data_IF_768301788542
#
_entry.id   IF_768301788542
#
_cell.length_a   1.000
_cell.length_b   1.000
_cell.length_c   1.000
_cell.angle_alpha   90.00
_cell.angle_beta   90.00
_cell.angle_gamma   90.00
#
_symmetry.space_group_name_H-M   'P 1'
#
loop_
_entity.id
_entity.type
_entity.pdbx_description
1 polymer ?
#
# COMPACT_ATOMS: atom_id res chain seq x y z
N UNK A 1 1.20 4.02 -4.87
CA UNK A 1 1.27 2.90 -4.17
C UNK A 1 3.34 2.74 -4.00
N UNK A 2 3.71 2.16 -2.98
CA UNK A 2 5.00 2.05 -2.67
C UNK A 2 5.31 0.71 -3.25
N UNK A 3 6.39 0.26 -3.77
CA UNK A 3 6.77 -1.16 -3.78
C UNK A 3 7.62 -1.27 -3.62
N UNK A 4 8.46 -2.51 -2.86
CA UNK A 4 9.56 -2.73 -1.90
C UNK A 4 10.12 -3.80 -3.25
N UNK A 5 11.75 -3.26 -2.90
CA UNK A 5 12.88 -3.60 -3.88
C UNK A 5 13.35 -4.65 -3.25
N UNK A 6 13.19 -4.91 -1.88
CA UNK A 6 13.76 -6.33 -1.09
C UNK A 6 13.28 -7.18 -1.59
N UNK A 7 14.11 -8.22 -1.46
CA UNK A 7 13.65 -10.05 -1.40
C UNK A 7 13.28 -9.87 -3.20
N UNK A 8 13.57 -8.97 -3.90
CA UNK A 8 13.25 -9.22 -5.20
C UNK A 8 14.82 -10.05 -5.95
N UNK A 9 14.47 -11.28 -6.75
CA UNK A 9 15.34 -11.57 -7.15
C UNK A 9 16.00 -11.06 -7.99
N UNK A 10 17.62 -10.99 -8.24
CA UNK A 10 18.09 -10.29 -9.39
C UNK A 10 19.37 -11.04 -10.41
N UNK A 11 18.47 -11.96 -11.24
CA UNK A 11 19.58 -12.64 -12.06
C UNK A 11 20.63 -12.53 -12.89
N UNK A 12 20.51 -10.77 -13.60
CA UNK A 12 21.20 -9.85 -14.39
C UNK A 12 22.48 -9.27 -13.78
N UNK A 13 22.81 -8.49 -12.53
CA UNK A 13 23.63 -7.71 -12.19
C UNK A 13 24.16 -7.38 -10.34
N UNK A 14 24.22 -8.59 -9.80
CA UNK A 14 25.12 -8.69 -8.63
C UNK A 14 23.80 -8.48 -7.16
N UNK A 15 23.42 -9.25 -7.33
CA UNK A 15 22.48 -9.80 -5.77
C UNK A 15 21.64 -8.86 -5.56
N UNK A 16 20.70 -9.43 -4.09
CA UNK A 16 19.48 -8.82 -3.49
C UNK A 16 20.01 -7.82 -3.00
N UNK A 17 19.07 -6.72 -2.23
CA UNK A 17 19.15 -5.97 -1.63
C UNK A 17 19.81 -6.69 -0.50
N UNK A 18 21.07 -6.11 0.38
CA UNK A 18 21.31 -7.03 1.37
C UNK A 18 20.15 -7.00 2.61
N UNK A 19 20.35 -7.97 3.03
CA UNK A 19 19.22 -8.03 4.56
C UNK A 19 20.25 -6.93 5.53
N UNK A 20 19.52 -6.11 6.63
CA UNK A 20 19.93 -5.31 6.80
C UNK A 20 20.49 -3.55 6.85
N UNK A 21 19.79 -3.62 5.05
CA UNK A 21 20.06 -2.28 4.35
C UNK A 21 18.68 -1.54 5.05
N UNK A 22 19.22 -0.39 5.58
CA UNK A 22 18.02 0.45 6.56
C UNK A 22 18.04 1.38 5.87
N UNK A 23 18.12 1.54 4.19
CA UNK A 23 18.15 3.16 3.82
C UNK A 23 16.59 2.67 2.89
N UNK A 24 16.61 4.00 2.09
CA UNK A 24 14.77 3.53 1.26
C UNK A 24 15.18 2.44 -0.04
N UNK A 25 14.31 1.89 -0.43
CA UNK A 25 14.54 0.82 -1.05
C UNK A 25 12.91 0.50 -1.83
N UNK A 26 12.28 1.27 -2.24
CA UNK A 26 11.00 1.09 -2.91
C UNK A 26 11.02 2.14 -3.95
N UNK A 27 9.97 1.81 -4.92
CA UNK A 27 9.54 2.80 -6.38
C UNK A 27 8.09 3.17 -6.09
N UNK A 28 7.50 4.49 -6.37
CA UNK A 28 6.65 4.49 -6.39
C UNK A 28 5.98 4.30 -7.69
N UNK A 29 4.49 3.22 -7.51
CA UNK A 29 4.04 2.94 -8.86
C UNK A 29 2.53 3.30 -8.69
N UNK A 30 1.91 4.38 -10.14
CA UNK A 30 0.67 4.59 -10.19
C UNK A 30 0.13 3.38 -11.03
N UNK A 31 -1.53 3.22 -10.62
CA UNK A 31 -2.41 2.49 -11.41
C UNK A 31 -3.09 3.65 -11.83
N UNK A 32 -3.93 4.20 -13.01
CA UNK A 32 -4.81 5.26 -13.63
C UNK A 32 -6.03 4.88 -14.30
N UNK A 33 -7.13 5.32 -14.19
CA UNK A 33 -8.12 5.47 -14.51
C UNK A 33 -9.31 6.45 -14.21
N UNK A 34 -10.02 6.99 -15.18
CA UNK A 34 -11.22 7.68 -14.81
C UNK A 34 -11.64 7.37 -13.63
N UNK A 35 -12.45 8.44 -12.67
CA UNK A 35 -13.31 8.31 -11.90
C UNK A 35 -14.26 7.95 -11.64
N UNK A 36 -15.52 7.81 -12.85
CA UNK A 36 -16.24 7.62 -13.30
C UNK A 36 -16.38 5.75 -13.78
N UNK A 37 -14.86 5.83 -14.28
CA UNK A 37 -14.95 3.87 -14.48
C UNK A 37 -14.69 3.21 -13.00
N UNK A 38 -14.04 3.88 -12.14
CA UNK A 38 -13.70 3.39 -11.15
C UNK A 38 -14.65 2.77 -10.12
N UNK A 39 -15.52 4.20 -10.13
CA UNK A 39 -16.92 4.11 -9.56
C UNK A 39 -17.60 2.93 -10.25
N UNK A 40 -17.64 2.51 -11.61
CA UNK A 40 -18.52 2.32 -12.18
C UNK A 40 -18.60 0.72 -12.28
N UNK A 41 -17.51 0.42 -12.10
CA UNK A 41 -16.94 -1.43 -12.73
C UNK A 41 -16.55 -2.15 -11.13
N UNK A 42 -16.55 -1.64 -10.13
CA UNK A 42 -16.75 -2.38 -8.86
C UNK A 42 -15.23 -2.98 -8.77
N UNK A 43 -15.06 -3.16 -7.42
CA UNK A 43 -13.52 -3.51 -6.68
C UNK A 43 -12.81 -4.46 -7.48
N UNK A 44 -13.57 -5.45 -8.46
CA UNK A 44 -12.38 -6.28 -8.91
C UNK A 44 -11.93 -5.31 -9.73
N UNK A 45 -12.41 -4.87 -10.54
CA UNK A 45 -11.49 -4.07 -11.61
C UNK A 45 -10.65 -2.73 -11.07
N UNK A 46 -10.34 -2.32 -9.78
CA UNK A 46 -9.76 -1.67 -8.91
C UNK A 46 -8.59 -2.53 -9.04
N UNK A 47 -9.04 -3.79 -8.43
CA UNK A 47 -7.72 -4.72 -7.88
C UNK A 47 -7.01 -5.24 -9.36
N UNK A 48 -7.36 -5.18 -10.14
CA UNK A 48 -7.05 -5.89 -11.39
C UNK A 48 -6.10 -4.48 -11.37
N UNK A 49 -6.63 -3.32 -12.06
CA UNK A 49 -5.38 -2.11 -11.79
C UNK A 49 -4.51 -1.80 -11.07
N UNK A 50 -4.53 -2.60 -9.99
CA UNK A 50 -3.16 -2.25 -8.83
C UNK A 50 -2.64 -3.32 -9.02
N UNK A 51 -2.94 -4.72 -9.36
CA UNK A 51 -2.00 -6.18 -9.93
C UNK A 51 -1.15 -5.10 -10.81
N UNK A 52 -1.81 -5.06 -12.10
CA UNK A 52 -1.04 -4.48 -13.48
C UNK A 52 -0.09 -3.71 -13.32
N UNK A 53 -0.64 -2.36 -12.50
CA UNK A 53 0.09 -1.33 -12.04
C UNK A 53 1.72 -2.16 -11.32
N UNK A 54 1.44 -3.04 -10.23
CA UNK A 54 2.57 -3.66 -9.83
C UNK A 54 3.08 -4.75 -9.95
N UNK A 55 2.52 -5.14 -11.28
CA UNK A 55 3.42 -6.65 -12.16
C UNK A 55 4.26 -5.63 -12.73
N UNK A 56 3.81 -4.35 -13.37
CA UNK A 56 5.10 -3.67 -14.13
C UNK A 56 6.50 -3.39 -13.56
N UNK A 57 6.26 -3.37 -12.01
CA UNK A 57 7.47 -3.30 -11.73
C UNK A 57 9.03 -4.19 -11.67
N UNK A 58 9.11 -4.41 -12.62
CA UNK A 58 11.31 -5.44 -12.48
C UNK A 58 12.09 -4.66 -12.18
N UNK A 59 13.12 -5.16 -11.83
CA UNK A 59 13.94 -4.76 -11.66
C UNK A 59 15.07 -3.87 -12.33
N UNK A 60 14.69 -3.77 -13.85
CA UNK A 60 15.36 -3.13 -14.60
C UNK A 60 14.02 -1.48 -14.93
N UNK A 61 13.12 -1.87 -13.91
CA UNK A 61 12.06 -0.38 -14.03
C UNK A 61 12.54 0.29 -12.73
N UNK A 62 12.94 -0.58 -12.20
CA UNK A 62 13.19 0.48 -10.60
C UNK A 62 15.07 1.02 -10.70
N UNK A 63 15.42 0.18 -11.55
CA UNK A 63 16.81 0.78 -12.32
C UNK A 63 16.60 2.19 -12.97
N UNK A 64 15.86 1.88 -13.87
CA UNK A 64 15.46 3.24 -14.83
C UNK A 64 14.74 4.49 -14.15
N UNK A 65 14.07 3.87 -12.82
CA UNK A 65 13.84 5.13 -12.41
C UNK A 65 14.85 5.69 -11.31
N UNK A 66 15.86 4.82 -10.54
CA UNK A 66 16.81 5.56 -10.01
C UNK A 66 17.79 6.32 -10.75
N UNK A 67 18.25 5.95 -12.32
CA UNK A 67 18.99 6.67 -13.32
C UNK A 67 17.95 8.31 -13.39
N UNK A 68 16.78 7.94 -13.68
CA UNK A 68 16.09 9.30 -14.16
C UNK A 68 15.99 10.02 -12.78
N UNK A 69 16.15 9.53 -11.52
CA UNK A 69 16.02 10.71 -10.35
C UNK A 69 17.28 11.26 -10.40
N UNK A 70 18.51 10.18 -11.04
CA UNK A 70 20.09 11.44 -10.83
C UNK A 70 20.28 11.92 -11.85
N UNK A 71 19.67 12.08 -13.20
CA UNK A 71 19.29 13.00 -14.36
C UNK A 71 18.34 13.95 -13.71
N UNK A 72 16.90 13.69 -13.79
CA UNK A 72 15.83 14.50 -13.83
C UNK A 72 16.04 15.40 -12.53
N UNK A 73 16.65 14.67 -11.27
CA UNK A 73 15.94 14.73 -9.69
C UNK A 73 14.78 14.24 -9.33
N UNK A 74 14.40 14.37 -8.23
CA UNK A 74 13.04 13.87 -7.88
C UNK A 74 11.84 14.15 -8.22
N UNK A 75 10.94 13.74 -8.83
CA UNK A 75 9.68 14.33 -9.62
C UNK A 75 8.51 14.53 -8.51
N UNK A 76 7.96 15.73 -8.46
CA UNK A 76 6.86 16.12 -7.30
C UNK A 76 5.81 15.14 -7.80
N UNK A 77 5.34 14.87 -6.69
CA UNK A 77 4.02 13.60 -6.74
C UNK A 77 2.92 14.06 -7.17
N UNK A 78 2.21 14.29 -7.90
CA UNK A 78 1.03 15.59 -7.99
C UNK A 78 -0.21 15.02 -7.17
N UNK A 79 -0.61 15.66 -6.33
CA UNK A 79 -1.82 15.63 -4.86
C UNK A 79 -3.21 15.50 -5.21
N UNK A 80 -3.57 16.14 -6.15
CA UNK A 80 -4.85 16.33 -7.09
C UNK A 80 -4.88 15.46 -7.81
N UNK A 81 -6.35 15.04 -7.30
CA UNK A 81 -6.99 13.17 -8.01
C UNK A 81 -6.18 12.16 -7.58
N UNK A 82 -5.06 12.14 -6.52
CA UNK A 82 -4.14 11.03 -6.77
C UNK A 82 -4.94 10.22 -4.85
N UNK A 83 -4.14 9.50 -5.24
CA UNK A 83 -4.62 8.46 -3.86
C UNK A 83 -3.06 7.96 -3.10
N UNK A 84 -3.00 8.48 -2.20
CA UNK A 84 -1.42 7.69 -1.62
C UNK A 84 -1.65 6.55 -0.53
N UNK A 85 -1.13 5.23 -1.26
CA UNK A 85 -1.04 4.04 -0.15
C UNK A 85 0.25 3.39 -0.07
N UNK A 86 0.44 3.22 1.43
CA UNK A 86 1.95 2.90 1.88
C UNK A 86 1.12 1.70 3.09
N UNK A 87 1.84 0.57 2.84
CA UNK A 87 1.60 -0.88 3.72
C UNK A 87 2.76 -0.50 4.73
N UNK A 88 2.50 -0.73 5.69
CA UNK A 88 3.35 -0.59 6.59
C UNK A 88 3.06 -2.26 7.89
N UNK A 89 2.66 -2.63 7.72
CA UNK A 89 2.10 -3.74 8.04
C UNK A 89 3.11 -4.86 8.80
N UNK A 90 3.97 -4.88 7.65
CA UNK A 90 5.39 -5.45 8.12
C UNK A 90 6.80 -4.90 8.18
N UNK A 91 6.00 -4.04 9.06
CA UNK A 91 7.07 -2.87 9.51
C UNK A 91 7.72 -3.33 11.01
N UNK A 92 7.41 -4.56 11.41
CA UNK A 92 7.26 -5.12 12.67
C UNK A 92 7.14 -4.09 13.89
N UNK A 93 6.42 -3.29 13.78
CA UNK A 93 6.05 -1.76 14.98
C UNK A 93 5.58 -2.73 16.40
N UNK A 94 4.36 -3.79 16.21
CA UNK A 94 3.87 -4.46 17.05
C UNK A 94 5.21 -5.45 17.48
N UNK A 95 6.51 -5.80 17.59
CA UNK A 95 6.85 -6.78 17.75
C UNK A 95 8.39 -6.14 18.62
N UNK A 96 8.27 -5.02 18.69
CA UNK A 96 9.52 -4.37 19.18
C UNK A 96 9.14 -4.54 21.01
N UNK A 97 10.10 -4.89 21.61
CA UNK A 97 10.00 -5.46 22.86
C UNK A 97 11.20 -5.02 23.47
N UNK A 98 11.02 -4.41 25.02
CA UNK A 98 12.31 -3.56 25.75
C UNK A 98 12.31 -3.89 27.02
N UNK A 99 12.08 -5.42 27.41
CA UNK A 99 11.53 -5.55 28.36
C UNK A 99 9.99 -5.91 29.14
N UNK A 100 9.44 -4.87 28.70
CA UNK A 100 8.01 -4.46 28.96
C UNK A 100 6.98 -5.18 28.58
N UNK A 101 6.94 -6.15 27.88
CA UNK A 101 6.05 -6.77 26.99
C UNK A 101 6.17 -6.09 25.78
N UNK A 102 5.04 -6.88 24.90
CA UNK A 102 5.10 -6.20 23.54
C UNK A 102 4.73 -4.91 23.79
N UNK A 103 4.14 -4.03 22.56
CA UNK A 103 3.24 -2.73 22.49
C UNK A 103 1.69 -3.05 22.12
N UNK A 104 1.24 -2.44 22.94
CA UNK A 104 -0.50 -2.38 22.85
C UNK A 104 -0.89 -2.30 21.46
N UNK A 105 -0.28 -0.91 21.15
CA UNK A 105 -0.41 -0.35 20.19
C UNK A 105 0.45 0.67 19.56
N UNK A 106 0.39 0.00 18.28
CA UNK A 106 2.21 0.58 17.30
C UNK A 106 1.38 1.12 15.83
N UNK A 107 1.75 2.40 15.30
CA UNK A 107 1.14 3.10 14.00
C UNK A 107 1.66 4.27 13.65
N UNK A 108 1.09 4.65 12.49
CA UNK A 108 1.97 6.03 12.01
C UNK A 108 1.18 7.22 12.15
N UNK A 109 2.07 8.05 12.85
CA UNK A 109 1.29 9.96 12.64
C UNK A 109 1.86 10.32 11.16
N UNK A 110 0.58 10.28 11.13
CA UNK A 110 0.69 11.01 9.59
C UNK A 110 0.54 12.59 9.37
N UNK A 111 0.71 13.58 9.32
CA UNK A 111 0.18 14.74 8.58
C UNK A 111 -0.78 14.43 7.54
N UNK A 112 -1.48 13.65 7.78
CA UNK A 112 -2.70 13.85 6.31
C UNK A 112 -3.47 15.08 5.98
N UNK A 113 -3.42 15.39 6.98
CA UNK A 113 -3.85 17.35 6.86
C UNK A 113 -3.02 18.03 5.46
N UNK A 114 -2.08 17.79 5.43
CA UNK A 114 -1.52 18.35 3.67
C UNK A 114 -1.69 17.12 2.15
N UNK A 115 -2.72 16.01 2.40
CA UNK A 115 -2.79 15.11 1.53
C UNK A 115 -1.64 13.94 1.21
N UNK A 116 -1.33 13.29 2.97
CA UNK A 116 -0.72 12.21 2.41
C UNK A 116 -1.49 11.06 2.48
N UNK A 117 -0.72 9.75 2.13
CA UNK A 117 -1.02 8.75 1.64
C UNK A 117 -1.44 8.45 2.68
N UNK A 118 -2.23 7.23 2.79
CA UNK A 118 -3.16 5.98 3.93
C UNK A 118 -1.86 5.25 4.06
N UNK A 119 -2.47 4.74 5.33
CA UNK A 119 -1.65 4.14 5.99
C UNK A 119 -1.58 2.55 6.27
N UNK A 120 -1.75 1.03 5.41
CA UNK A 120 -2.01 -0.32 6.10
C UNK A 120 -0.79 -0.30 7.51
N UNK A 121 -2.15 -0.85 8.50
CA UNK A 121 -1.06 -1.10 10.27
C UNK A 121 -1.42 -2.32 10.33
N UNK A 122 -0.68 -3.20 10.58
CA UNK A 122 -1.04 -4.91 11.91
C UNK A 122 -0.93 -4.14 13.54
N UNK A 123 -2.58 -4.33 13.64
CA UNK A 123 -2.19 -4.47 15.09
C UNK A 123 -3.24 -5.25 16.09
N UNK A 124 -3.61 -5.20 17.15
CA UNK A 124 -4.40 -6.23 17.79
C UNK A 124 -5.96 -5.87 18.05
N UNK A 125 -6.82 -6.47 17.64
CA UNK A 125 -8.43 -5.87 17.88
C UNK A 125 -8.71 -6.04 19.42
N UNK A 126 -9.63 -5.77 19.96
CA UNK A 126 -10.42 -5.81 21.79
C UNK A 126 -10.14 -7.16 21.91
N UNK A 127 -10.50 -7.95 21.27
CA UNK A 127 -10.05 -9.67 21.38
C UNK A 127 -8.85 -10.32 21.47
N UNK A 128 -7.76 -8.95 20.60
CA UNK A 128 -6.39 -9.99 20.83
C UNK A 128 -6.06 -10.34 19.52
N UNK A 129 -7.26 -10.59 18.63
CA UNK A 129 -6.82 -10.91 17.08
C UNK A 129 -6.44 -10.19 16.38
N UNK A 130 -4.97 -10.60 15.19
CA UNK A 130 -4.92 -9.78 14.25
C UNK A 130 -5.44 -9.41 13.37
N UNK A 131 -5.31 -7.82 13.07
CA UNK A 131 -6.37 -7.04 12.54
C UNK A 131 -5.31 -5.67 11.30
N UNK A 132 -5.94 -5.50 10.40
CA UNK A 132 -5.17 -4.92 9.36
C UNK A 132 -5.91 -3.15 9.71
N UNK A 133 -5.62 -2.54 10.16
CA UNK A 133 -6.08 -0.86 10.52
C UNK A 133 -5.66 -0.02 9.41
N UNK A 134 -6.85 0.57 8.67
CA UNK A 134 -6.37 1.70 7.19
C UNK A 134 -6.53 2.75 8.37
N UNK A 135 -6.08 4.19 7.91
CA UNK A 135 -5.69 5.28 8.29
C UNK A 135 -6.60 6.26 6.94
N UNK A 136 -7.85 6.72 7.45
CA UNK A 136 -7.81 7.64 6.13
C UNK A 136 -8.27 8.97 6.85
N UNK A 137 -7.84 9.92 5.99
CA UNK A 137 -8.28 11.66 5.92
C UNK A 137 -8.95 12.00 5.11
N UNK A 138 -10.00 12.85 5.32
CA UNK A 138 -11.11 12.89 4.48
C UNK A 138 -11.30 14.82 5.03
N UNK A 139 -11.53 15.42 3.80
CA UNK A 139 -12.51 16.80 4.25
C UNK A 139 -13.81 16.32 5.42
N UNK A 140 -14.05 17.45 5.80
CA UNK A 140 -15.07 16.90 7.06
C UNK A 140 -16.22 16.66 6.83
N UNK A 141 -17.19 16.99 5.68
CA UNK A 141 -18.22 16.41 5.06
C UNK A 141 -17.83 15.49 4.30
N UNK A 142 -17.39 14.40 4.16
CA UNK A 142 -16.97 13.21 3.01
C UNK A 142 -17.18 12.27 4.34
N UNK A 143 -16.67 12.04 5.35
CA UNK A 143 -16.68 11.03 6.74
C UNK A 143 -17.82 9.87 6.58
N UNK A 144 -19.16 10.95 6.70
CA UNK A 144 -20.21 9.89 6.46
C UNK A 144 -20.68 9.57 5.87
N UNK A 145 -20.30 10.15 3.96
CA UNK A 145 -20.60 9.21 2.77
C UNK A 145 -19.53 8.25 2.77
N UNK A 146 -18.30 8.27 3.47
CA UNK A 146 -17.53 7.07 3.17
C UNK A 146 -17.67 5.95 4.06
N UNK A 147 -18.29 6.50 4.98
CA UNK A 147 -18.58 5.35 6.11
C UNK A 147 -19.86 4.71 5.37
N UNK A 148 -20.68 4.90 5.60
CA UNK A 148 -21.49 4.62 4.03
C UNK A 148 -21.50 3.16 3.42
N UNK A 149 -20.83 3.75 2.42
CA UNK A 149 -19.92 3.29 1.49
C UNK A 149 -19.26 2.20 1.34
N UNK A 150 -18.06 2.39 2.46
CA UNK A 150 -17.33 0.98 2.94
C UNK A 150 -18.27 0.21 3.70
N UNK A 151 -19.72 0.61 4.44
CA UNK A 151 -20.09 -0.32 5.08
C UNK A 151 -21.22 -1.52 3.74
N UNK A 152 -21.72 -0.58 2.82
CA UNK A 152 -22.19 -1.02 1.61
C UNK A 152 -20.81 -2.35 0.70
N UNK A 153 -19.71 -1.69 0.53
CA UNK A 153 -19.16 -2.68 -0.14
C UNK A 153 -18.85 -4.03 0.60
N UNK A 154 -18.76 -3.46 2.32
CA UNK A 154 -18.20 -4.43 3.05
C UNK A 154 -18.94 -5.80 3.52
N UNK A 155 -20.73 -5.59 3.06
CA UNK A 155 -21.41 -6.51 2.97
C UNK A 155 -21.23 -7.47 2.46
N UNK A 156 -21.46 -9.05 2.97
CA UNK A 156 -21.47 -10.60 2.25
C UNK A 156 -21.69 -10.69 0.82
N UNK A 157 -22.54 -10.11 0.29
CA UNK A 157 -22.97 -10.25 -1.10
C UNK A 157 -21.78 -9.72 -1.83
N UNK A 158 -20.59 -8.58 -1.98
CA UNK A 158 -19.69 -7.83 -2.50
C UNK A 158 -18.28 -8.49 -2.15
N UNK A 159 -18.21 -9.26 -1.17
CA UNK A 159 -17.05 -9.75 -0.49
C UNK A 159 -16.59 -11.42 -1.38
N UNK A 160 -18.11 -12.01 -1.85
CA UNK A 160 -17.74 -13.19 -2.30
C UNK A 160 -17.59 -13.17 -4.10
N UNK A 161 -17.83 -11.63 -4.28
CA UNK A 161 -17.61 -11.23 -5.77
C UNK A 161 -16.01 -10.60 -5.96
N UNK A 162 -15.78 -10.10 -5.00
CA UNK A 162 -14.09 -10.36 -4.78
C UNK A 162 -13.10 -11.40 -4.73
N UNK A 163 -13.49 -12.09 -3.64
CA UNK A 163 -12.98 -13.01 -3.70
C UNK A 163 -12.61 -14.22 -4.59
N UNK A 164 -13.82 -13.93 -5.64
CA UNK A 164 -13.90 -15.53 -7.04
C UNK A 164 -12.79 -14.30 -7.67
N UNK A 165 -11.93 -13.39 -8.04
CA UNK A 165 -11.02 -12.90 -8.34
C UNK A 165 -9.65 -13.81 -8.43
N UNK A 166 -9.21 -14.36 -9.11
CA UNK A 166 -8.00 -15.15 -8.75
C UNK A 166 -6.77 -14.28 -8.51
N UNK A 167 -6.70 -14.95 -6.94
CA UNK A 167 -5.72 -14.43 -6.39
C UNK A 167 -4.65 -15.71 -6.76
N UNK A 168 -3.64 -14.84 -7.22
CA UNK A 168 -2.49 -15.42 -7.87
C UNK A 168 -1.48 -15.51 -6.30
N UNK A 169 -1.73 -16.02 -6.03
CA UNK A 169 -0.40 -16.57 -4.61
C UNK A 169 0.87 -16.89 -4.96
N UNK A 170 1.71 -15.85 -5.01
CA UNK A 170 2.97 -15.98 -5.64
C UNK A 170 3.74 -14.70 -4.88
N UNK A 171 3.69 -14.76 -3.42
CA UNK A 171 5.56 -14.73 -3.27
C UNK A 171 5.33 -14.85 -1.68
N UNK A 172 5.45 -16.08 -0.69
CA UNK A 172 6.21 -16.28 0.22
C UNK A 172 7.33 -15.11 0.47
N UNK A 173 7.48 -14.35 1.07
CA UNK A 173 8.78 -13.73 1.38
C UNK A 173 9.67 -14.52 2.35
#
# INVERSE_FOLDING_TARGET
MAVNARGRRTDAFGGEIPSGYYGNAFVFVVARCAAGELCGRGLGYAVELIREAKARVTYEYMRSVADLMVLEGRPVIARTRSFGVSDVSHAGFDEAEFGWGKPVYAGVIADAHRGGASFLMRGKNDGGEDETFVGIYLPGGCTARYRMEVEALTTAKNLEEASSAPLALRARY
#
